data_IF_422387881268
#
_entry.id   IF_422387881268
#
_cell.length_a   1.000
_cell.length_b   1.000
_cell.length_c   1.000
_cell.angle_alpha   90.00
_cell.angle_beta   90.00
_cell.angle_gamma   90.00
#
_symmetry.space_group_name_H-M   'P 1'
#
loop_
_entity.id
_entity.type
_entity.pdbx_description
1 polymer ?
#
# COMPACT_ATOMS: atom_id res chain seq x y z
N UNK A 1 8.11 25.72 -32.45
CA UNK A 1 8.23 25.21 -31.47
C UNK A 1 7.10 24.44 -31.43
N UNK A 2 6.80 23.25 -31.16
CA UNK A 2 5.34 22.46 -31.06
C UNK A 2 4.52 23.27 -29.25
N UNK A 3 3.58 23.46 -29.15
CA UNK A 3 2.78 24.14 -28.40
C UNK A 3 2.42 22.70 -27.41
N UNK A 4 3.07 22.43 -26.50
CA UNK A 4 2.58 21.55 -25.13
C UNK A 4 0.97 21.78 -24.71
N UNK A 5 0.83 20.79 -24.80
CA UNK A 5 -0.86 21.06 -24.07
C UNK A 5 -0.77 20.66 -22.38
N UNK A 6 -1.35 21.90 -22.44
CA UNK A 6 -1.57 22.76 -20.93
C UNK A 6 -2.94 22.15 -20.07
N UNK A 7 -2.99 20.67 -19.82
CA UNK A 7 -4.16 19.77 -19.13
C UNK A 7 -4.24 20.85 -17.88
N UNK A 8 -4.77 21.05 -17.43
CA UNK A 8 -5.58 21.77 -16.21
C UNK A 8 -5.99 21.07 -14.85
N UNK A 9 -5.06 20.36 -14.31
CA UNK A 9 -4.99 19.83 -13.14
C UNK A 9 -6.37 19.51 -12.54
N UNK A 10 -7.20 19.07 -12.23
CA UNK A 10 -8.06 18.93 -11.85
C UNK A 10 -8.34 19.55 -9.99
N UNK A 11 -8.77 20.72 -9.76
CA UNK A 11 -8.72 21.23 -8.78
C UNK A 11 -9.97 21.21 -7.66
N UNK A 12 -9.37 20.51 -6.70
CA UNK A 12 -9.69 20.05 -5.66
C UNK A 12 -10.72 21.03 -5.12
N UNK A 13 -12.01 20.79 -4.88
CA UNK A 13 -12.58 22.20 -4.28
C UNK A 13 -12.02 22.03 -2.46
N UNK A 14 -11.79 23.27 -2.30
CA UNK A 14 -11.15 23.46 -0.96
C UNK A 14 -12.01 24.18 0.10
N UNK A 15 -12.84 24.09 -0.25
CA UNK A 15 -14.19 24.51 0.93
C UNK A 15 -15.39 23.18 1.09
N UNK A 16 -15.71 21.90 1.11
CA UNK A 16 -16.71 21.35 0.81
C UNK A 16 -16.78 21.34 2.76
N UNK A 17 -17.82 21.51 3.22
CA UNK A 17 -18.61 20.91 4.57
C UNK A 17 -17.94 19.68 5.12
N UNK A 18 -18.05 19.45 6.81
CA UNK A 18 -17.58 18.32 6.67
C UNK A 18 -18.23 17.65 6.74
N UNK A 19 -20.17 17.81 7.00
CA UNK A 19 -21.36 17.20 6.69
C UNK A 19 -21.76 16.48 5.43
N UNK A 20 -20.95 17.10 4.15
CA UNK A 20 -21.44 16.38 3.09
C UNK A 20 -19.79 15.42 2.97
N UNK A 21 -18.76 15.86 3.29
CA UNK A 21 -17.77 14.54 3.34
C UNK A 21 -18.24 13.68 4.09
N UNK A 22 -19.15 13.90 5.08
CA UNK A 22 -19.65 12.39 6.09
C UNK A 22 -20.64 11.75 5.06
N UNK A 23 -21.38 12.09 4.34
CA UNK A 23 -21.64 11.54 3.39
C UNK A 23 -21.60 10.51 2.17
N UNK A 24 -20.27 10.24 2.20
CA UNK A 24 -18.94 9.71 1.30
C UNK A 24 -19.70 8.06 0.78
N UNK A 25 -20.33 7.32 2.42
CA UNK A 25 -20.34 6.40 1.92
C UNK A 25 -21.74 6.25 1.33
N UNK A 26 -22.30 6.82 1.45
CA UNK A 26 -24.10 6.99 0.71
C UNK A 26 -23.35 7.34 -1.17
N UNK A 27 -22.74 8.46 -1.35
CA UNK A 27 -22.10 8.77 -2.78
C UNK A 27 -21.37 7.61 -3.35
N UNK A 28 -20.39 7.03 -2.45
CA UNK A 28 -19.61 5.73 -2.72
C UNK A 28 -20.72 4.22 -3.52
N UNK A 29 -21.41 4.39 -2.69
CA UNK A 29 -22.86 3.38 -2.76
C UNK A 29 -23.41 3.15 -3.83
N UNK A 30 -23.74 4.72 -4.11
CA UNK A 30 -24.80 5.38 -5.41
C UNK A 30 -23.73 4.77 -6.66
N UNK A 31 -22.23 4.93 -6.82
CA UNK A 31 -21.48 5.05 -8.01
C UNK A 31 -21.09 3.13 -7.96
N UNK A 32 -21.11 2.72 -6.93
CA UNK A 32 -21.18 1.31 -7.13
C UNK A 32 -21.79 0.61 -7.89
N UNK A 33 -23.14 1.29 -7.34
CA UNK A 33 -24.32 0.19 -7.44
C UNK A 33 -25.11 0.80 -9.08
N UNK A 34 -25.02 2.27 -9.12
CA UNK A 34 -25.37 2.26 -11.16
C UNK A 34 -24.17 1.99 -11.63
N UNK A 35 -24.18 0.61 -12.23
CA UNK A 35 -23.20 0.15 -13.04
C UNK A 35 -22.75 1.17 -14.58
N UNK A 36 -22.63 2.70 -14.71
CA UNK A 36 -22.35 3.22 -15.45
C UNK A 36 -21.01 2.80 -15.91
N UNK A 37 -20.38 2.96 -17.37
CA UNK A 37 -18.77 3.54 -17.55
C UNK A 37 -18.14 4.90 -16.55
N UNK A 38 -17.26 4.67 -16.13
CA UNK A 38 -16.74 5.85 -15.66
C UNK A 38 -16.60 5.99 -14.00
N UNK A 39 -17.17 5.10 -13.51
CA UNK A 39 -17.70 4.62 -12.16
C UNK A 39 -16.15 4.53 -11.23
N UNK A 40 -15.24 3.84 -11.51
CA UNK A 40 -13.76 3.97 -11.18
C UNK A 40 -13.26 5.76 -11.27
N UNK A 41 -13.55 6.17 -12.21
CA UNK A 41 -13.04 7.38 -11.88
C UNK A 41 -14.05 8.47 -10.81
N UNK A 42 -15.46 8.15 -10.95
CA UNK A 42 -16.13 9.06 -9.76
C UNK A 42 -15.40 8.25 -8.58
N UNK A 43 -15.41 7.06 -8.33
CA UNK A 43 -14.77 6.69 -6.91
C UNK A 43 -13.13 7.11 -7.09
N UNK A 44 -11.80 7.51 -7.81
CA UNK A 44 -11.02 8.26 -7.61
C UNK A 44 -10.96 9.72 -7.29
N UNK A 45 -12.11 10.26 -7.58
CA UNK A 45 -12.09 11.64 -7.77
C UNK A 45 -12.96 11.68 -6.30
N UNK A 46 -13.94 11.35 -5.41
CA UNK A 46 -14.09 11.19 -3.98
C UNK A 46 -13.29 10.92 -3.13
N UNK A 47 -12.58 9.63 -3.47
CA UNK A 47 -10.85 9.55 -3.03
C UNK A 47 -10.25 10.51 -2.52
N UNK A 48 -9.76 10.87 -4.12
CA UNK A 48 -9.14 12.66 -4.04
C UNK A 48 -9.60 13.29 -3.22
N UNK A 49 -10.85 13.25 -3.22
CA UNK A 49 -11.31 14.67 -2.31
C UNK A 49 -11.45 14.59 -0.73
N UNK A 50 -11.47 13.29 -0.47
CA UNK A 50 -11.53 12.89 0.94
C UNK A 50 -10.25 12.64 1.72
N UNK A 51 -8.86 12.35 0.64
CA UNK A 51 -8.07 12.30 0.81
C UNK A 51 -6.84 14.22 1.10
N UNK A 52 -7.52 15.04 0.44
CA UNK A 52 -7.40 16.53 0.56
C UNK A 52 -7.81 17.04 1.70
N UNK A 53 -8.65 16.54 2.15
CA UNK A 53 -9.54 16.86 3.46
C UNK A 53 -8.97 16.15 4.80
N UNK A 54 -7.96 14.96 4.55
CA UNK A 54 -7.03 14.15 5.55
C UNK A 54 -8.25 13.00 6.04
N UNK A 55 -9.21 12.84 5.23
CA UNK A 55 -9.81 11.80 5.64
C UNK A 55 -9.40 10.33 5.16
N UNK A 56 -8.56 9.69 6.02
CA UNK A 56 -7.64 8.65 4.44
C UNK A 56 -8.22 7.54 4.60
N UNK A 57 -8.72 7.12 5.27
CA UNK A 57 -9.08 5.87 5.59
C UNK A 57 -10.15 5.49 4.61
N UNK A 58 -11.26 6.53 4.55
CA UNK A 58 -12.36 6.81 3.43
C UNK A 58 -11.82 6.93 1.90
N UNK A 59 -11.11 7.39 2.01
CA UNK A 59 -10.37 7.61 0.63
C UNK A 59 -9.61 6.31 0.29
N UNK A 60 -8.63 5.50 1.69
CA UNK A 60 -8.66 4.33 0.77
C UNK A 60 -9.64 3.32 0.79
N UNK A 61 -10.72 3.27 0.93
CA UNK A 61 -11.78 2.57 0.85
C UNK A 61 -12.41 2.71 -1.16
N UNK A 62 -12.79 4.26 -1.15
CA UNK A 62 -13.02 4.58 -2.71
C UNK A 62 -11.66 4.39 -3.81
N UNK A 63 -10.36 4.46 -3.29
CA UNK A 63 -9.69 3.71 -3.99
C UNK A 63 -9.28 1.86 -4.21
N UNK A 64 -9.85 1.15 -3.27
CA UNK A 64 -10.15 0.14 -3.32
C UNK A 64 -11.46 -0.83 -4.35
N UNK A 65 -12.41 0.06 -4.06
CA UNK A 65 -13.33 -0.23 -5.16
C UNK A 65 -12.75 0.60 -6.64
N UNK A 66 -12.01 1.28 -6.42
CA UNK A 66 -11.49 1.70 -8.22
C UNK A 66 -10.01 1.62 -8.77
N UNK A 67 -9.72 0.09 -8.16
CA UNK A 67 -8.71 -0.54 -8.75
C UNK A 67 -7.91 -0.06 -9.93
N UNK A 68 -8.80 0.17 -10.72
CA UNK A 68 -8.25 0.25 -12.37
C UNK A 68 -7.65 1.30 -12.44
N UNK A 69 -7.87 2.64 -11.99
CA UNK A 69 -7.69 4.12 -12.05
C UNK A 69 -6.84 4.54 -11.00
N UNK A 70 -7.18 3.78 -9.57
CA UNK A 70 -6.67 4.35 -8.36
C UNK A 70 -5.41 2.72 -8.25
N UNK A 71 -3.97 3.92 -8.26
CA UNK A 71 -2.92 3.23 -8.24
C UNK A 71 -1.99 2.61 -7.24
N UNK A 72 -2.10 1.31 -6.72
CA UNK A 72 -1.63 1.18 -5.10
C UNK A 72 0.30 0.53 -5.47
N UNK A 73 1.37 1.51 -4.75
CA UNK A 73 2.12 1.27 -5.23
C UNK A 73 3.29 1.96 -4.19
N UNK A 74 4.90 1.73 -4.24
CA UNK A 74 5.50 2.12 -3.38
C UNK A 74 5.92 4.16 -3.70
N UNK A 75 6.19 4.67 -2.76
CA UNK A 75 7.06 5.83 -2.91
C UNK A 75 7.94 5.58 -4.09
N UNK A 76 7.75 6.51 -5.20
CA UNK A 76 8.43 7.43 -6.28
C UNK A 76 8.89 8.37 -6.60
N UNK A 77 10.08 8.74 -6.86
CA UNK A 77 10.46 10.06 -7.44
C UNK A 77 9.65 10.58 -8.47
N UNK A 78 8.58 9.71 -9.57
CA UNK A 78 7.94 9.55 -10.69
C UNK A 78 6.90 10.55 -10.12
N UNK A 79 6.12 9.81 -9.58
CA UNK A 79 4.35 9.96 -9.20
C UNK A 79 4.30 9.47 -7.71
N UNK A 80 3.57 10.13 -7.36
CA UNK A 80 2.45 10.08 -5.77
C UNK A 80 1.53 9.08 -5.38
N UNK A 81 1.71 7.79 -5.64
CA UNK A 81 0.74 6.88 -5.27
C UNK A 81 -0.46 7.23 -4.78
N UNK A 82 -1.68 6.69 -5.14
CA UNK A 82 -2.50 7.46 -3.93
C UNK A 82 -3.07 6.40 -2.96
N UNK A 83 -2.46 4.98 -2.95
CA UNK A 83 -2.38 4.09 -1.84
C UNK A 83 -0.91 3.46 -1.96
N UNK A 84 -0.01 3.99 -0.66
CA UNK A 84 1.10 3.35 0.01
C UNK A 84 0.96 1.77 0.82
N UNK A 85 0.55 2.66 2.03
CA UNK A 85 -0.36 1.51 2.96
C UNK A 85 -1.65 1.56 3.70
N UNK A 86 -2.42 0.93 3.51
CA UNK A 86 -3.81 0.82 3.70
C UNK A 86 -3.70 1.42 5.12
N UNK A 87 -4.83 2.00 5.15
CA UNK A 87 -5.06 3.51 6.62
C UNK A 87 -4.54 4.27 6.72
N UNK A 88 -3.05 4.29 6.44
CA UNK A 88 -1.91 5.05 6.52
C UNK A 88 -2.02 6.49 5.55
N UNK A 89 -2.02 7.46 6.03
CA UNK A 89 -1.11 8.44 5.11
C UNK A 89 0.08 8.39 4.66
N UNK A 90 0.39 8.48 3.95
CA UNK A 90 1.88 8.45 2.67
C UNK A 90 3.18 8.38 3.49
N UNK A 91 3.52 7.42 3.34
CA UNK A 91 4.95 7.43 4.43
C UNK A 91 5.67 8.44 4.30
N UNK A 92 6.03 8.92 3.28
CA UNK A 92 6.99 9.89 2.51
C UNK A 92 6.76 10.91 3.06
N UNK A 93 5.50 11.33 3.89
CA UNK A 93 5.29 12.80 4.41
C UNK A 93 4.12 12.57 5.96
N UNK A 94 4.89 11.35 6.18
CA UNK A 94 4.21 11.11 7.71
C UNK A 94 5.49 10.30 8.45
N UNK A 95 5.84 11.20 9.72
CA UNK A 95 7.53 10.62 10.19
C UNK A 95 7.02 9.63 11.07
N UNK A 96 5.61 9.16 11.85
CA UNK A 96 5.37 8.44 12.57
C UNK A 96 4.73 7.02 11.99
N UNK A 97 4.67 6.71 10.85
CA UNK A 97 4.09 5.55 10.41
C UNK A 97 4.85 4.12 10.69
N UNK A 98 6.05 4.26 11.11
CA UNK A 98 6.12 2.90 12.07
C UNK A 98 5.68 2.09 13.41
N UNK A 99 5.44 3.45 14.05
CA UNK A 99 4.54 3.36 15.36
C UNK A 99 3.47 2.26 15.73
N UNK A 100 2.26 2.39 14.20
CA UNK A 100 1.48 1.74 14.36
C UNK A 100 1.69 0.71 13.31
N UNK A 101 1.73 -0.38 13.95
CA UNK A 101 1.69 -1.58 12.97
C UNK A 101 0.27 -2.21 12.11
N UNK A 102 -0.89 -1.63 12.07
CA UNK A 102 -1.99 -1.88 11.63
C UNK A 102 -2.29 -1.66 10.19
N UNK A 103 -1.32 -0.27 9.65
CA UNK A 103 -0.95 -0.23 8.32
C UNK A 103 -0.04 -1.22 7.66
N UNK A 104 0.56 -1.96 8.49
CA UNK A 104 1.11 -3.03 7.54
C UNK A 104 0.41 -4.17 7.68
N UNK A 105 -0.55 -4.27 8.85
CA UNK A 105 -1.10 -5.67 8.74
C UNK A 105 -2.27 -5.60 7.51
N UNK A 106 -2.81 -4.66 7.84
CA UNK A 106 -3.84 -4.15 6.34
C UNK A 106 -3.64 -4.05 5.38
N UNK A 107 -2.75 -3.89 4.88
CA UNK A 107 -1.50 -4.10 3.30
C UNK A 107 -1.00 -5.56 3.58
N UNK A 108 -0.86 -6.04 4.37
CA UNK A 108 -0.85 -7.61 3.69
C UNK A 108 -1.66 -8.25 3.58
N UNK A 109 -2.91 -8.01 4.96
CA UNK A 109 -4.50 -8.59 4.34
C UNK A 109 -5.02 -8.25 2.97
N UNK A 110 -4.50 -7.20 2.04
CA UNK A 110 -4.91 -6.72 0.84
C UNK A 110 -4.31 -7.42 -0.07
N UNK A 111 -2.95 -7.68 0.12
CA UNK A 111 -2.20 -8.41 -0.53
C UNK A 111 -2.54 -9.81 -1.03
N UNK A 112 -3.02 -10.27 0.18
CA UNK A 112 -3.27 -11.45 0.27
C UNK A 112 -4.95 -11.71 -0.53
N UNK A 113 -5.17 -11.19 -0.12
CA UNK A 113 -6.80 -11.34 -0.83
C UNK A 113 -6.79 -10.78 -2.45
N UNK A 114 -5.33 -10.18 -2.63
CA UNK A 114 -5.14 -9.99 -4.36
C UNK A 114 -4.23 -11.04 -5.12
N UNK A 115 -4.13 -11.92 -4.38
CA UNK A 115 -3.50 -13.51 -4.59
C UNK A 115 -4.99 -14.30 -4.36
N UNK A 116 -5.82 -14.15 -4.64
CA UNK A 116 -7.14 -14.86 -5.17
C UNK A 116 -7.64 -14.58 -6.42
N UNK A 117 -7.10 -13.33 -6.61
CA UNK A 117 -7.91 -13.10 -7.94
C UNK A 117 -7.54 -13.94 -9.57
N UNK A 118 -8.37 -14.39 -9.80
CA UNK A 118 -8.46 -15.72 -11.04
C UNK A 118 -7.22 -14.26 -12.32
N UNK A 119 -6.16 -14.94 -12.31
CA UNK A 119 -5.78 -14.74 -13.96
C UNK A 119 -6.56 -14.80 -14.95
N UNK A 120 -6.76 -14.26 -15.82
CA UNK A 120 -6.95 -14.18 -17.21
C UNK A 120 -5.93 -14.39 -18.17
N UNK A 121 -6.67 -15.33 -19.08
CA UNK A 121 -5.50 -15.44 -20.35
C UNK A 121 -4.97 -14.25 -20.92
N UNK A 122 -3.69 -13.91 -20.73
CA UNK A 122 -2.53 -13.18 -21.16
C UNK A 122 -1.96 -12.17 -19.86
N UNK A 123 -2.50 -12.28 -19.01
CA UNK A 123 -1.82 -11.71 -17.91
C UNK A 123 -0.99 -12.13 -17.16
N UNK A 124 -0.54 -11.48 -16.73
CA UNK A 124 0.85 -11.75 -15.74
C UNK A 124 0.00 -11.99 -14.37
N UNK A 125 0.49 -12.93 -13.14
CA UNK A 125 -0.24 -13.51 -12.36
C UNK A 125 0.55 -12.13 -10.70
N UNK A 126 -0.65 -12.11 -10.19
CA UNK A 126 -0.04 -11.59 -9.34
C UNK A 126 1.20 -11.76 -8.07
N UNK A 127 2.02 -11.25 -8.51
CA UNK A 127 3.07 -11.57 -7.35
C UNK A 127 3.51 -11.40 -5.82
N UNK A 128 2.71 -9.63 -5.90
CA UNK A 128 2.46 -9.05 -4.41
C UNK A 128 3.06 -7.97 -4.93
N UNK A 129 2.73 -6.96 -3.76
CA UNK A 129 3.76 -5.88 -3.87
C UNK A 129 5.05 -5.44 -3.62
N UNK A 130 5.92 -5.12 -4.41
CA UNK A 130 7.17 -5.12 -4.22
C UNK A 130 7.76 -3.99 -2.88
N UNK A 131 6.98 -3.26 -2.88
CA UNK A 131 7.66 -1.88 -1.70
C UNK A 131 6.67 -2.43 -0.43
N UNK A 132 6.57 -3.05 -0.73
CA UNK A 132 5.37 -3.58 0.71
C UNK A 132 6.65 -4.48 1.58
N UNK A 133 7.44 -5.07 0.94
CA UNK A 133 8.31 -5.92 1.61
C UNK A 133 9.62 -5.33 2.61
N UNK A 134 9.96 -4.00 2.12
CA UNK A 134 10.35 -3.31 3.00
C UNK A 134 9.31 -2.61 4.53
N UNK A 135 8.47 -2.78 4.61
CA UNK A 135 7.41 -2.58 5.66
C UNK A 135 7.39 -3.74 6.75
N UNK A 136 7.12 -4.85 5.66
CA UNK A 136 7.33 -5.94 6.20
C UNK A 136 8.85 -6.57 7.47
N UNK A 137 9.81 -5.68 6.40
CA UNK A 137 11.40 -6.41 7.46
C UNK A 137 11.17 -5.14 8.98
N UNK A 138 10.79 -4.18 8.93
CA UNK A 138 10.40 -3.00 9.62
C UNK A 138 9.59 -3.76 10.74
N UNK A 139 8.41 -4.65 10.48
CA UNK A 139 7.61 -5.00 11.48
C UNK A 139 8.70 -5.88 12.13
N UNK A 140 9.33 -7.32 11.24
CA UNK A 140 9.76 -8.18 11.38
C UNK A 140 11.35 -6.92 12.72
N UNK A 141 11.60 -6.60 12.86
CA UNK A 141 12.50 -5.94 13.46
C UNK A 141 11.35 -5.44 14.88
N UNK A 142 10.53 -4.86 14.41
CA UNK A 142 10.09 -4.36 15.61
C UNK A 142 9.32 -6.17 16.63
N UNK A 143 8.90 -7.08 15.67
CA UNK A 143 8.87 -7.92 16.26
C UNK A 143 9.78 -8.89 17.20
N UNK A 144 10.96 -8.81 16.89
CA UNK A 144 12.20 -8.88 17.33
C UNK A 144 12.63 -8.38 18.83
N UNK A 145 12.33 -6.72 18.80
CA UNK A 145 12.45 -6.51 20.04
C UNK A 145 11.29 -6.38 21.15
N UNK A 146 10.12 -6.91 20.24
CA UNK A 146 8.92 -7.16 21.20
C UNK A 146 9.29 -9.14 21.73
N UNK A 147 10.42 -9.81 21.93
CA UNK A 147 10.91 -10.69 21.76
C UNK A 147 10.00 -11.89 21.27
N UNK A 148 9.32 -11.78 19.92
CA UNK A 148 8.58 -12.74 19.50
C UNK A 148 9.56 -13.03 17.72
N UNK A 149 10.53 -14.02 17.94
CA UNK A 149 11.69 -13.88 17.40
C UNK A 149 11.02 -15.14 15.96
N UNK A 150 10.06 -16.08 16.81
CA UNK A 150 9.56 -17.00 15.68
C UNK A 150 8.93 -16.39 14.79
N UNK A 151 8.12 -15.16 15.23
CA UNK A 151 7.21 -14.83 14.18
C UNK A 151 7.70 -13.83 13.27
N UNK A 152 9.07 -13.31 13.53
CA UNK A 152 9.81 -12.29 13.28
C UNK A 152 10.49 -13.21 11.77
N UNK A 153 11.06 -14.49 12.30
CA UNK A 153 11.46 -15.45 11.40
C UNK A 153 11.00 -15.96 10.32
N UNK A 154 9.47 -16.29 10.53
CA UNK A 154 8.43 -16.29 9.30
C UNK A 154 8.30 -14.92 8.40
N UNK A 155 8.38 -14.24 9.22
CA UNK A 155 8.50 -12.70 7.99
C UNK A 155 9.93 -12.46 7.10
N UNK A 156 11.31 -13.02 8.11
CA UNK A 156 12.15 -13.10 7.14
C UNK A 156 11.76 -14.20 5.66
N UNK A 157 11.62 -14.91 5.73
CA UNK A 157 12.12 -16.28 5.11
C UNK A 157 10.70 -16.14 4.24
N UNK A 158 9.49 -15.69 4.64
CA UNK A 158 8.61 -15.06 3.22
C UNK A 158 9.00 -13.92 2.48
N UNK A 159 9.97 -13.02 3.13
CA UNK A 159 9.97 -11.79 2.65
C UNK A 159 11.69 -12.55 1.27
N UNK A 160 12.07 -13.87 1.88
CA UNK A 160 13.46 -14.39 0.94
C UNK A 160 12.44 -15.20 -0.17
N UNK A 161 11.49 -15.81 0.14
CA UNK A 161 10.57 -16.64 -0.84
C UNK A 161 10.14 -15.59 -1.41
N UNK A 162 9.51 -14.23 -1.39
CA UNK A 162 9.40 -13.05 -2.68
C UNK A 162 10.14 -12.41 -3.26
N UNK A 163 11.57 -12.37 -2.64
CA UNK A 163 12.23 -12.12 -3.32
C UNK A 163 13.12 -13.12 -4.46
N UNK A 164 12.58 -14.43 -4.43
CA UNK A 164 12.84 -15.57 -5.39
C UNK A 164 11.56 -15.50 -6.37
N UNK A 165 10.74 -14.28 -6.17
CA UNK A 165 9.78 -14.45 -7.07
C UNK A 165 9.52 -13.46 -7.95
N UNK A 166 9.42 -12.42 -7.28
CA UNK A 166 9.57 -11.01 -7.61
C UNK A 166 11.00 -10.65 -8.35
N UNK A 167 10.84 -9.97 -9.98
CA UNK A 167 12.18 -9.60 -10.27
C UNK A 167 13.27 -9.10 -9.51
N UNK A 168 14.77 -9.58 -9.48
CA UNK A 168 14.88 -8.59 -8.76
C UNK A 168 15.88 -7.60 -9.29
N UNK A 169 15.25 -6.88 -10.14
CA UNK A 169 15.37 -5.79 -10.42
C UNK A 169 14.18 -4.35 -10.34
N UNK A 170 13.66 -4.86 -9.34
CA UNK A 170 12.51 -4.14 -8.78
C UNK A 170 13.16 -2.83 -7.79
N UNK A 171 12.61 -1.40 -7.83
CA UNK A 171 13.87 -0.20 -7.47
C UNK A 171 13.46 -0.10 -5.90
N UNK A 172 12.48 -1.11 -5.46
CA UNK A 172 12.59 -1.16 -4.21
C UNK A 172 12.99 -2.16 -2.77
N UNK A 173 13.76 -3.18 -4.01
CA UNK A 173 14.63 -4.11 -3.51
C UNK A 173 16.44 -3.35 -3.40
N UNK A 174 16.43 -2.57 -2.62
CA UNK A 174 17.77 -1.77 -2.36
C UNK A 174 18.73 -2.73 -1.83
N UNK A 175 20.05 -1.78 -2.14
CA UNK A 175 21.28 -2.93 -1.30
C UNK A 175 20.95 -2.38 0.11
N UNK A 176 20.77 -1.50 0.88
CA UNK A 176 20.28 -1.10 2.08
C UNK A 176 19.17 -1.91 2.61
N UNK A 177 17.93 -2.32 1.71
CA UNK A 177 17.42 -3.10 2.20
C UNK A 177 17.29 -4.87 2.49
N UNK A 178 18.15 -5.09 1.30
CA UNK A 178 18.67 -6.56 1.43
C UNK A 178 20.24 -6.94 2.71
N UNK A 179 20.99 -5.97 2.91
CA UNK A 179 21.55 -5.94 4.20
C UNK A 179 21.10 -6.11 5.36
N UNK A 180 19.86 -5.29 5.66
CA UNK A 180 19.03 -5.34 6.83
C UNK A 180 18.30 -6.48 7.18
N UNK A 181 17.59 -7.02 6.13
CA UNK A 181 17.43 -8.71 5.64
C UNK A 181 17.70 -9.63 6.34
N UNK A 182 19.47 -9.64 5.51
CA UNK A 182 20.81 -10.11 6.01
C UNK A 182 20.92 -10.36 7.49
N UNK A 183 21.11 -9.28 8.28
CA UNK A 183 21.37 -8.90 9.36
C UNK A 183 20.39 -9.71 10.51
N UNK A 184 19.47 -8.78 10.22
CA UNK A 184 18.28 -9.33 11.07
C UNK A 184 17.89 -11.00 11.25
N UNK A 185 17.90 -12.03 9.65
CA UNK A 185 17.97 -13.34 9.55
C UNK A 185 19.48 -13.59 10.02
N UNK A 186 20.35 -13.36 10.75
CA UNK A 186 21.97 -13.77 10.95
C UNK A 186 21.76 -13.79 12.40
N UNK A 187 20.97 -12.37 13.09
CA UNK A 187 21.09 -11.96 14.35
C UNK A 187 19.81 -13.47 14.75
N UNK A 188 18.32 -13.68 14.07
CA UNK A 188 17.90 -14.41 14.61
C UNK A 188 18.11 -15.90 14.90
N UNK A 189 19.17 -16.15 14.02
CA UNK A 189 20.10 -17.94 13.81
C UNK A 189 21.13 -17.90 15.33
N UNK A 190 21.85 -16.35 15.58
CA UNK A 190 22.00 -16.14 16.66
C UNK A 190 21.67 -16.38 17.90
N UNK A 191 20.22 -15.63 18.13
CA UNK A 191 19.58 -16.08 19.34
C UNK A 191 19.28 -17.51 19.56
N UNK A 192 19.39 -17.24 20.83
CA UNK A 192 18.60 -18.65 21.53
C UNK A 192 17.48 -18.91 21.67
N UNK A 193 16.90 -19.92 20.72
CA UNK A 193 15.58 -20.05 20.83
C UNK A 193 15.07 -20.24 21.92
N UNK A 194 14.45 -19.99 22.85
CA UNK A 194 13.82 -20.04 24.01
C UNK A 194 12.62 -20.85 23.82
N UNK A 195 12.00 -22.38 23.95
CA UNK A 195 11.03 -23.01 23.83
C UNK A 195 10.46 -22.89 24.83
N UNK A 196 9.13 -21.97 24.16
CA UNK A 196 7.76 -22.20 25.05
C UNK A 196 6.87 -23.25 25.09
#
# INVERSE_FOLDING_TARGET
TPMTANFSQPTIPTNISADILGKWQDIAATIVSNRVPGNSNGLTALGDTLAGHKWIEAAHVCYLLSRSTSTISGCSNTSSPRLVLVSSANPSKTHNFSKDSDPFIFSEILEYALSFVSTTPGQEPFHGFPHLQSYRLLHAWQLVEMGRDKLAQRYCDAIASTLRTINRGSPFFTLTFLEQLKELTERLVAAPQLEK
#
